data_IF_024418170876
#
_entry.id   IF_024418170876
#
_cell.length_a   1.000
_cell.length_b   1.000
_cell.length_c   1.000
_cell.angle_alpha   90.00
_cell.angle_beta   90.00
_cell.angle_gamma   90.00
#
_symmetry.space_group_name_H-M   'P 1'
#
loop_
_entity.id
_entity.type
_entity.pdbx_description
1 polymer ?
#
# COMPACT_ATOMS: atom_id res chain seq x y z
N UNK A 1 -25.29 -9.50 -11.67
CA UNK A 1 -23.56 -9.20 -11.94
C UNK A 1 -23.25 -9.95 -11.49
N UNK A 2 -23.18 -11.31 -10.87
CA UNK A 2 -22.65 -12.63 -10.37
C UNK A 2 -21.89 -13.34 -11.56
N UNK A 3 -23.13 -13.35 -12.74
CA UNK A 3 -22.99 -14.48 -13.69
C UNK A 3 -21.29 -13.63 -14.75
N UNK A 4 -21.76 -12.11 -14.57
CA UNK A 4 -20.58 -11.46 -15.14
C UNK A 4 -19.03 -11.75 -14.29
N UNK A 5 -19.37 -11.44 -13.13
CA UNK A 5 -17.98 -11.48 -12.41
C UNK A 5 -17.50 -12.91 -12.43
N UNK A 6 -18.23 -13.62 -12.13
CA UNK A 6 -17.75 -15.17 -12.54
C UNK A 6 -16.94 -14.98 -14.05
N UNK A 7 -17.54 -14.75 -15.07
CA UNK A 7 -16.60 -14.54 -16.30
C UNK A 7 -14.86 -13.82 -16.12
N UNK A 8 -15.54 -12.60 -15.47
CA UNK A 8 -14.29 -12.13 -15.83
C UNK A 8 -13.31 -12.17 -14.55
N UNK A 9 -13.36 -13.29 -13.34
CA UNK A 9 -12.81 -13.88 -12.77
C UNK A 9 -11.71 -15.09 -13.80
N UNK A 10 -12.39 -15.56 -14.23
CA UNK A 10 -11.88 -16.71 -15.38
C UNK A 10 -11.16 -15.73 -16.66
N UNK A 11 -11.36 -14.59 -17.05
CA UNK A 11 -11.00 -13.84 -18.08
C UNK A 11 -9.35 -13.12 -17.70
N UNK A 12 -9.67 -12.93 -15.95
CA UNK A 12 -7.88 -12.23 -15.78
C UNK A 12 -7.37 -13.62 -14.98
N UNK A 13 -7.80 -14.91 -14.94
CA UNK A 13 -6.79 -15.93 -14.61
C UNK A 13 -6.50 -16.75 -15.85
N UNK A 14 -7.25 -16.57 -16.88
CA UNK A 14 -6.75 -17.35 -18.03
C UNK A 14 -5.50 -15.88 -18.64
N UNK A 15 -5.94 -14.69 -18.39
CA UNK A 15 -4.51 -13.76 -19.08
C UNK A 15 -3.20 -14.10 -18.27
N UNK A 16 -3.83 -14.42 -16.96
CA UNK A 16 -2.04 -14.41 -16.16
C UNK A 16 -1.61 -15.68 -16.90
N UNK A 17 -2.21 -16.49 -16.75
CA UNK A 17 -1.72 -18.03 -17.47
C UNK A 17 -1.23 -17.91 -18.30
N UNK A 18 -1.53 -17.42 -19.45
CA UNK A 18 -1.23 -17.13 -20.50
C UNK A 18 -0.01 -15.98 -21.02
N UNK A 19 0.19 -15.24 -20.53
CA UNK A 19 1.48 -13.93 -20.06
C UNK A 19 2.66 -15.20 -19.67
N UNK A 20 2.35 -15.95 -18.28
CA UNK A 20 3.15 -17.26 -17.96
C UNK A 20 3.68 -17.93 -18.70
N UNK A 21 2.77 -18.37 -19.75
CA UNK A 21 2.63 -19.19 -20.69
C UNK A 21 3.66 -18.82 -22.42
N UNK A 22 3.67 -17.88 -22.62
CA UNK A 22 4.27 -16.91 -23.69
C UNK A 22 5.46 -16.10 -23.14
N UNK A 23 5.89 -16.84 -22.04
CA UNK A 23 6.94 -16.11 -21.58
C UNK A 23 7.15 -14.69 -21.76
N UNK A 24 5.93 -13.84 -21.57
CA UNK A 24 6.23 -12.52 -21.60
C UNK A 24 6.52 -11.74 -19.99
N UNK A 25 5.94 -12.61 -19.26
CA UNK A 25 5.81 -11.86 -17.90
C UNK A 25 5.76 -13.23 -16.96
N UNK A 26 6.32 -12.81 -15.42
CA UNK A 26 6.41 -13.65 -14.46
C UNK A 26 6.03 -12.74 -12.98
N UNK A 27 5.60 -13.61 -12.17
CA UNK A 27 5.20 -13.03 -11.09
C UNK A 27 6.82 -12.44 -10.39
N UNK A 28 6.31 -10.87 -9.62
CA UNK A 28 5.55 -9.87 -9.77
C UNK A 28 5.65 -9.44 -11.25
N UNK A 29 4.26 -8.68 -11.49
CA UNK A 29 3.95 -8.45 -12.14
C UNK A 29 3.76 -6.47 -12.00
N UNK A 30 4.32 -5.92 -12.81
CA UNK A 30 5.22 -5.79 -14.38
C UNK A 30 6.43 -6.06 -13.98
N UNK A 31 7.22 -7.09 -14.28
CA UNK A 31 8.62 -7.77 -13.95
C UNK A 31 9.79 -6.02 -14.51
N UNK A 32 9.09 -5.37 -14.96
CA UNK A 32 9.68 -4.08 -15.33
C UNK A 32 10.25 -3.75 -14.35
N UNK A 33 9.22 -3.23 -12.69
CA UNK A 33 9.92 -2.84 -11.63
C UNK A 33 10.93 -3.15 -10.74
N UNK A 34 11.80 -4.12 -10.92
CA UNK A 34 12.52 -4.46 -9.78
C UNK A 34 12.58 -3.57 -8.56
N UNK A 35 12.18 -2.92 -7.84
CA UNK A 35 12.59 -1.34 -6.84
C UNK A 35 13.05 -2.38 -5.87
N UNK A 36 14.13 -2.39 -5.33
CA UNK A 36 15.22 -2.90 -4.48
C UNK A 36 15.11 -4.69 -3.82
N UNK A 37 15.62 -5.29 -3.96
CA UNK A 37 15.47 -6.60 -3.45
C UNK A 37 15.28 -6.38 -1.61
N UNK A 38 15.80 -4.81 -0.82
CA UNK A 38 15.28 -4.92 0.10
C UNK A 38 13.71 -5.09 0.51
N UNK A 39 13.58 -3.50 -0.26
CA UNK A 39 11.73 -3.78 -0.16
C UNK A 39 10.92 -4.95 -0.59
N UNK A 40 11.19 -5.51 -1.32
CA UNK A 40 10.07 -6.72 -2.14
C UNK A 40 10.74 -7.61 -0.64
N UNK A 41 11.67 -8.19 -0.03
CA UNK A 41 11.84 -8.77 1.01
C UNK A 41 11.21 -8.59 2.31
N UNK A 42 10.93 -7.06 2.47
CA UNK A 42 10.47 -6.69 3.80
C UNK A 42 8.90 -6.35 3.04
N UNK A 43 8.05 -6.32 2.11
CA UNK A 43 6.71 -5.82 1.95
C UNK A 43 6.06 -6.86 0.58
N UNK A 44 6.83 -7.26 -0.15
CA UNK A 44 5.97 -7.95 -0.96
C UNK A 44 5.30 -9.63 -0.67
N UNK A 45 5.85 -9.85 0.31
CA UNK A 45 5.29 -10.68 1.27
C UNK A 45 5.00 -11.15 2.61
N UNK A 46 4.50 -9.58 2.90
CA UNK A 46 4.30 -9.25 4.76
C UNK A 46 2.76 -8.75 4.65
N UNK A 47 2.31 -9.37 5.32
CA UNK A 47 0.37 -8.58 5.11
C UNK A 47 0.91 -7.80 6.47
N UNK A 48 0.76 -6.12 6.41
CA UNK A 48 0.82 -5.33 7.21
C UNK A 48 -0.45 -5.04 7.93
N UNK A 49 -0.61 -5.59 9.19
CA UNK A 49 -2.24 -5.37 9.83
C UNK A 49 -2.76 -3.94 10.62
N UNK A 50 -3.34 -2.98 9.72
CA UNK A 50 -3.22 -1.94 10.48
C UNK A 50 -4.78 -1.87 11.51
N UNK A 51 -5.74 -2.94 11.55
CA UNK A 51 -6.55 -2.87 12.35
C UNK A 51 -6.05 -3.12 14.26
N UNK A 52 -6.97 -2.77 14.71
CA UNK A 52 -6.89 -2.90 16.09
C UNK A 52 -6.81 -4.38 16.76
N UNK A 53 -7.40 -5.19 15.95
CA UNK A 53 -8.08 -6.96 15.88
C UNK A 53 -7.05 -7.65 14.78
N UNK A 54 -6.96 -9.12 15.65
CA UNK A 54 -6.15 -9.93 14.68
C UNK A 54 -6.45 -10.33 13.92
N UNK A 55 -7.64 -10.20 13.36
CA UNK A 55 -8.63 -11.72 12.24
C UNK A 55 -7.87 -12.25 11.18
N UNK A 56 -7.38 -11.06 10.52
CA UNK A 56 -6.43 -11.04 9.34
C UNK A 56 -5.57 -12.00 9.45
N UNK A 57 -5.05 -11.95 10.62
CA UNK A 57 -3.90 -13.68 10.93
C UNK A 57 -4.46 -14.36 10.15
N UNK A 58 -5.46 -15.21 10.27
CA UNK A 58 -6.31 -16.32 9.85
C UNK A 58 -6.40 -16.94 8.30
N UNK A 59 -5.80 -15.67 7.73
CA UNK A 59 -6.19 -15.26 6.64
C UNK A 59 -5.19 -16.36 5.78
N UNK A 60 -4.75 -17.18 4.31
CA UNK A 60 -4.11 -17.15 3.77
C UNK A 60 -3.43 -16.69 3.33
N UNK A 61 -3.32 -15.21 2.85
CA UNK A 61 -2.51 -14.48 3.01
C UNK A 61 -1.23 -14.39 3.96
N UNK A 62 -1.52 -14.07 5.37
CA UNK A 62 -0.80 -14.09 6.46
C UNK A 62 0.06 -15.05 6.92
N UNK A 63 0.17 -16.32 6.35
CA UNK A 63 0.71 -17.17 6.24
C UNK A 63 1.40 -18.45 5.07
N UNK A 64 2.41 -18.97 5.09
CA UNK A 64 2.39 -20.68 4.24
C UNK A 64 2.71 -19.75 3.00
N UNK A 65 2.88 -20.85 1.94
CA UNK A 65 3.67 -20.12 0.60
C UNK A 65 3.02 -19.55 -0.25
N UNK A 66 3.62 -18.51 -0.87
CA UNK A 66 3.16 -17.30 -1.89
C UNK A 66 2.70 -17.78 -3.07
N UNK A 67 1.61 -17.32 -3.70
CA UNK A 67 1.00 -18.12 -4.96
C UNK A 67 2.29 -18.07 -6.06
N UNK A 68 2.99 -17.23 -6.20
CA UNK A 68 4.40 -17.06 -6.98
C UNK A 68 5.21 -18.02 -6.69
N UNK A 69 5.61 -18.70 -5.99
CA UNK A 69 6.57 -19.92 -5.44
C UNK A 69 7.53 -18.88 -5.03
N UNK A 70 7.59 -17.77 -4.63
CA UNK A 70 9.19 -17.00 -4.53
C UNK A 70 9.33 -16.75 -2.96
N UNK A 71 8.62 -16.92 -2.09
CA UNK A 71 8.53 -17.06 -0.20
C UNK A 71 7.32 -17.28 0.10
N UNK A 72 7.30 -17.19 1.88
CA UNK A 72 6.38 -17.10 2.33
C UNK A 72 5.47 -16.00 2.77
N UNK A 73 4.30 -16.15 3.38
CA UNK A 73 3.64 -14.69 4.11
C UNK A 73 4.23 -15.30 5.10
N UNK A 74 4.05 -13.60 5.61
CA UNK A 74 4.36 -13.47 6.92
C UNK A 74 3.42 -12.69 7.55
N UNK A 75 2.74 -12.20 8.95
CA UNK A 75 2.23 -11.40 9.39
C UNK A 75 2.56 -10.21 10.23
N UNK A 76 2.58 -9.13 10.05
CA UNK A 76 2.81 -7.81 11.23
C UNK A 76 1.65 -6.85 11.66
N UNK A 77 1.46 -7.01 12.98
CA UNK A 77 0.34 -6.78 13.32
C UNK A 77 0.57 -5.44 14.51
N UNK A 78 2.02 -4.59 13.75
CA UNK A 78 2.58 -3.57 14.22
C UNK A 78 3.46 -2.67 13.40
N UNK A 79 2.83 -2.66 12.14
CA UNK A 79 3.15 -1.83 10.95
C UNK A 79 3.80 -0.31 11.47
N UNK A 80 5.08 0.06 11.25
CA UNK A 80 5.52 1.32 11.41
C UNK A 80 4.99 2.06 10.66
N UNK A 81 5.79 3.65 10.65
CA UNK A 81 6.04 4.36 10.10
C UNK A 81 7.55 4.43 9.74
N UNK A 82 7.47 4.50 8.14
CA UNK A 82 8.69 4.34 7.91
C UNK A 82 9.58 5.71 7.51
N UNK A 83 9.18 7.04 7.45
CA UNK A 83 9.37 8.09 6.92
C UNK A 83 8.59 8.64 7.88
N UNK A 84 9.67 10.25 8.92
CA UNK A 84 8.89 11.18 9.96
C UNK A 84 8.05 11.96 9.20
N UNK A 85 6.99 12.91 9.37
CA UNK A 85 5.79 14.00 9.17
C UNK A 85 6.63 14.56 8.16
N UNK A 86 6.30 14.99 7.04
CA UNK A 86 6.67 15.76 5.89
C UNK A 86 6.44 17.20 5.98
N UNK A 87 7.42 18.12 6.17
CA UNK A 87 7.06 19.18 6.39
C UNK A 87 7.29 20.19 4.95
N UNK A 88 6.42 20.53 4.44
CA UNK A 88 6.01 20.78 3.00
C UNK A 88 6.60 22.49 3.13
N UNK A 89 6.95 23.23 2.06
CA UNK A 89 7.21 24.24 1.51
C UNK A 89 6.18 24.94 1.90
N UNK A 90 5.67 26.46 1.82
CA UNK A 90 4.47 27.11 1.93
C UNK A 90 4.37 27.59 0.35
N UNK A 91 3.08 27.28 -0.02
CA UNK A 91 2.82 26.88 -1.85
C UNK A 91 2.80 28.19 -2.26
N UNK A 92 2.75 28.20 -4.21
CA UNK A 92 2.85 29.36 -4.16
C UNK A 92 1.87 30.44 -3.91
N UNK A 93 2.13 32.03 -3.65
CA UNK A 93 0.81 32.43 -2.94
C UNK A 93 -0.24 32.90 -4.47
N UNK A 94 0.30 32.38 -5.67
CA UNK A 94 -0.10 33.31 -6.20
C UNK A 94 -1.50 32.10 -7.03
N UNK A 95 -1.51 30.80 -6.22
CA UNK A 95 -2.17 29.71 -6.61
C UNK A 95 -3.44 30.06 -5.13
N UNK A 96 -3.18 31.12 -4.55
CA UNK A 96 -4.74 31.10 -2.99
C UNK A 96 -4.69 30.09 -2.70
N UNK A 97 -3.05 29.25 -2.58
CA UNK A 97 -3.51 28.04 -1.22
C UNK A 97 -3.69 28.56 0.52
N UNK A 98 -4.39 27.51 0.89
CA UNK A 98 -4.33 28.46 2.08
C UNK A 98 -3.45 27.61 2.59
N UNK A 99 -2.45 28.89 3.24
CA UNK A 99 -1.31 28.42 3.79
C UNK A 99 -0.94 27.88 5.16
N UNK A 100 -0.23 26.15 5.14
CA UNK A 100 -0.34 25.77 6.81
C UNK A 100 0.13 26.66 7.75
N UNK A 101 0.76 27.73 7.21
CA UNK A 101 1.31 28.40 8.44
C UNK A 101 0.85 29.65 9.01
N UNK A 102 -0.07 29.59 8.25
CA UNK A 102 -1.32 31.03 8.45
C UNK A 102 -2.45 30.30 9.71
N UNK A 103 -2.75 29.03 9.11
CA UNK A 103 -3.69 28.59 9.78
C UNK A 103 -3.19 28.05 11.01
N UNK A 104 -2.06 27.65 11.43
CA UNK A 104 -1.43 27.64 12.90
C UNK A 104 -1.45 28.52 13.46
N UNK A 105 -1.06 29.97 12.81
CA UNK A 105 -0.90 31.19 13.61
C UNK A 105 -2.37 31.56 14.28
N UNK A 106 -3.32 31.58 13.60
CA UNK A 106 -4.66 31.91 14.12
C UNK A 106 -5.14 31.13 15.33
N UNK A 107 -4.95 30.00 14.65
CA UNK A 107 -5.34 28.86 15.85
C UNK A 107 -4.33 29.44 17.47
N UNK A 108 -2.93 29.52 17.12
CA UNK A 108 -2.58 29.60 18.45
C UNK A 108 -3.22 31.22 18.79
N UNK A 109 -3.01 32.41 18.10
CA UNK A 109 -4.04 33.27 19.04
C UNK A 109 -5.21 33.15 19.12
N UNK A 110 -6.24 32.64 18.69
CA UNK A 110 -7.35 32.11 18.99
C UNK A 110 -7.31 31.58 20.78
N UNK A 111 -6.41 30.50 20.98
CA UNK A 111 -5.98 29.94 22.07
C UNK A 111 -5.43 30.60 23.48
N UNK A 112 -4.45 31.72 22.56
CA UNK A 112 -4.05 32.58 23.51
C UNK A 112 -5.00 33.86 24.17
N UNK A 113 -6.22 33.92 24.12
CA UNK A 113 -7.39 34.31 24.28
C UNK A 113 -8.21 33.75 25.05
N UNK A 114 -7.79 32.69 24.83
CA UNK A 114 -8.64 31.78 26.13
C UNK A 114 -8.01 30.82 27.04
N UNK A 115 -6.79 31.50 27.06
CA UNK A 115 -5.92 31.18 28.58
C UNK A 115 -5.49 32.60 28.70
#
# INVERSE_FOLDING_TARGET
LLARDTMHQNMWLAAIEQLKQDGLEDMPVPDAFTDSKEFTKEFSYTYLDFSPGQDAAEGRWASGPTPDGKGEFTYDHSPRAHAPEPVLAPGDPRLYGTNPGMARGVANKVKSKLT
#
